data_IF_626387619378
#
_entry.id   IF_626387619378
#
_cell.length_a   1.000
_cell.length_b   1.000
_cell.length_c   1.000
_cell.angle_alpha   90.00
_cell.angle_beta   90.00
_cell.angle_gamma   90.00
#
_symmetry.space_group_name_H-M   'P 1'
#
loop_
_entity.id
_entity.type
_entity.pdbx_description
1 polymer ?
#
# COMPACT_ATOMS: atom_id res chain seq x y z
N UNK A 1 8.09 11.35 -12.03
CA UNK A 1 8.90 11.85 -13.89
C UNK A 1 9.59 11.55 -13.65
N UNK A 2 10.43 10.95 -15.03
CA UNK A 2 11.71 10.91 -15.35
C UNK A 2 12.06 11.89 -16.51
N UNK A 3 13.36 12.63 -16.38
CA UNK A 3 13.66 13.65 -17.77
C UNK A 3 12.11 14.28 -17.59
N UNK A 4 11.23 14.45 -16.94
CA UNK A 4 10.01 15.89 -17.57
C UNK A 4 8.90 14.75 -18.22
N UNK A 5 9.32 13.46 -18.26
CA UNK A 5 7.99 12.82 -18.65
C UNK A 5 7.37 11.73 -17.50
N UNK A 6 6.24 11.60 -17.57
CA UNK A 6 5.32 10.42 -16.87
C UNK A 6 5.85 9.30 -17.11
N UNK A 7 6.16 8.51 -15.63
CA UNK A 7 6.65 7.10 -15.97
C UNK A 7 5.98 6.28 -14.77
N UNK A 8 5.28 6.98 -13.56
CA UNK A 8 4.10 6.26 -12.67
C UNK A 8 3.81 7.20 -12.09
N UNK A 9 1.86 6.75 -12.66
CA UNK A 9 1.17 6.86 -11.43
C UNK A 9 0.31 5.73 -10.46
N UNK A 10 0.29 6.50 -9.07
CA UNK A 10 -0.36 5.61 -8.35
C UNK A 10 -1.64 6.40 -7.88
N UNK A 11 -2.42 5.75 -7.49
CA UNK A 11 -3.49 5.87 -6.76
C UNK A 11 -4.55 5.08 -5.99
N UNK A 12 -4.62 5.58 -4.71
CA UNK A 12 -5.35 4.71 -3.43
C UNK A 12 -6.30 5.50 -2.61
N UNK A 13 -7.43 4.71 -2.88
CA UNK A 13 -8.25 5.45 -1.59
C UNK A 13 -8.38 4.67 -0.45
N UNK A 14 -8.51 5.73 1.10
CA UNK A 14 -8.88 4.74 2.17
C UNK A 14 -8.36 6.12 3.10
N UNK A 15 -7.85 7.35 2.87
CA UNK A 15 -7.45 8.23 3.69
C UNK A 15 -6.15 8.13 4.18
N UNK A 16 -5.88 8.02 5.42
CA UNK A 16 -4.32 8.19 5.71
C UNK A 16 -3.56 6.39 5.67
N UNK A 17 -4.25 5.59 5.43
CA UNK A 17 -4.48 4.38 4.14
C UNK A 17 -3.25 4.56 3.34
N UNK A 18 -3.48 5.77 2.26
CA UNK A 18 -3.22 6.24 0.77
C UNK A 18 -1.28 5.94 1.01
N UNK A 19 -1.11 6.83 2.07
CA UNK A 19 0.37 7.15 1.72
C UNK A 19 1.11 6.16 2.44
N UNK A 20 0.71 4.80 3.10
CA UNK A 20 1.26 3.43 3.46
C UNK A 20 1.25 2.70 2.47
N UNK A 21 0.11 2.22 1.66
CA UNK A 21 -0.26 1.54 0.48
C UNK A 21 0.59 2.35 -0.95
N UNK A 22 0.63 3.61 -0.96
CA UNK A 22 1.55 4.32 -2.12
C UNK A 22 2.69 3.81 -1.83
N UNK A 23 3.55 3.81 -0.64
CA UNK A 23 4.72 3.61 -0.50
C UNK A 23 5.21 2.36 -0.77
N UNK A 24 4.47 1.87 -0.36
CA UNK A 24 4.34 0.21 -0.73
C UNK A 24 4.32 -0.40 -2.09
N UNK A 25 3.36 -0.06 -2.34
CA UNK A 25 3.58 -0.35 -4.33
C UNK A 25 4.99 0.49 -4.82
N UNK A 26 5.13 1.80 -4.26
CA UNK A 26 6.25 2.43 -4.93
C UNK A 26 7.91 1.51 -4.94
N UNK A 27 7.91 1.23 -3.18
CA UNK A 27 9.00 0.07 -2.92
C UNK A 27 9.17 -1.14 -3.57
N UNK A 28 7.82 -1.73 -3.75
CA UNK A 28 7.31 -3.20 -5.12
C UNK A 28 7.77 -2.97 -6.38
N UNK A 29 7.80 -1.35 -6.51
CA UNK A 29 7.95 -1.17 -8.20
C UNK A 29 9.55 -1.22 -8.44
N UNK A 30 10.36 0.14 -7.11
CA UNK A 30 11.63 0.58 -7.50
C UNK A 30 12.48 -0.25 -6.91
N UNK A 31 12.47 -1.07 -6.07
CA UNK A 31 13.45 -2.19 -5.18
C UNK A 31 13.39 -3.87 -5.60
N UNK A 32 11.83 -3.81 -5.94
CA UNK A 32 11.77 -5.46 -6.32
C UNK A 32 11.29 -5.10 -7.77
N UNK A 33 11.36 -4.41 -8.77
CA UNK A 33 11.29 -4.23 -9.97
C UNK A 33 9.87 -5.25 -10.28
N UNK A 34 8.53 -4.84 -8.91
CA UNK A 34 7.13 -5.53 -9.94
C UNK A 34 6.74 -4.29 -10.24
N UNK A 35 6.05 -5.25 -11.50
CA UNK A 35 5.18 -4.60 -12.63
C UNK A 35 3.60 -4.19 -12.13
N UNK A 36 3.12 -3.60 -12.47
CA UNK A 36 1.66 -2.75 -12.24
C UNK A 36 0.94 -3.75 -11.35
N UNK A 37 1.04 -5.12 -12.29
CA UNK A 37 -0.43 -6.24 -11.83
C UNK A 37 0.18 -7.25 -10.56
N UNK A 38 1.69 -7.13 -10.60
CA UNK A 38 1.99 -8.37 -9.23
C UNK A 38 1.96 -7.10 -8.25
N UNK A 39 2.39 -5.80 -7.93
CA UNK A 39 2.65 -4.64 -7.13
C UNK A 39 1.40 -4.93 -6.50
N UNK A 40 0.17 -4.41 -7.27
CA UNK A 40 -0.92 -3.91 -6.55
C UNK A 40 -1.69 -5.34 -5.98
N UNK A 41 -1.95 -6.80 -6.13
CA UNK A 41 -1.96 -7.48 -5.39
C UNK A 41 -0.82 -8.61 -4.22
N UNK A 42 0.66 -7.75 -4.27
CA UNK A 42 1.46 -8.28 -3.42
C UNK A 42 1.17 -7.79 -1.85
N UNK A 43 1.49 -8.74 -0.94
CA UNK A 43 1.05 -8.71 0.53
C UNK A 43 1.41 -7.01 0.58
N UNK A 44 0.63 -6.71 1.87
CA UNK A 44 0.68 -5.70 2.31
C UNK A 44 0.86 -5.39 3.36
N UNK A 45 0.93 -4.62 4.25
CA UNK A 45 0.61 -3.94 5.73
C UNK A 45 -0.10 -2.50 6.46
N UNK A 46 -0.12 -2.32 7.52
CA UNK A 46 -0.84 -0.86 7.44
C UNK A 46 -0.77 -0.76 8.42
N UNK A 47 -0.31 0.48 9.36
CA UNK A 47 -0.77 0.93 10.77
C UNK A 47 -1.89 1.87 10.99
N UNK A 48 -2.03 2.17 12.28
CA UNK A 48 -2.68 3.01 12.62
C UNK A 48 -1.97 4.38 13.79
N UNK A 49 -0.76 3.59 13.65
CA UNK A 49 1.02 4.38 14.65
C UNK A 49 0.67 5.74 14.18
N UNK A 50 0.00 6.78 13.60
CA UNK A 50 0.08 7.90 12.84
C UNK A 50 -1.12 9.05 14.33
N UNK A 51 -1.29 10.36 13.78
CA UNK A 51 -2.47 11.24 13.93
C UNK A 51 -3.48 10.70 13.01
N UNK A 52 -4.55 11.41 13.35
CA UNK A 52 -5.54 10.56 12.54
C UNK A 52 -6.04 12.07 11.75
N UNK A 53 -5.76 12.41 9.99
CA UNK A 53 -5.62 13.24 9.57
C UNK A 53 -7.23 14.12 9.41
N UNK A 54 -7.81 13.49 9.89
CA UNK A 54 -9.29 14.21 9.82
C UNK A 54 -9.92 14.07 11.00
N UNK A 55 -9.75 13.76 11.91
CA UNK A 55 -10.17 13.90 13.50
C UNK A 55 -8.67 14.29 14.49
N UNK A 56 -7.82 15.26 14.32
CA UNK A 56 -6.42 15.49 15.00
C UNK A 56 -6.93 15.54 16.36
N UNK A 57 -6.01 14.78 17.62
CA UNK A 57 -6.77 15.38 18.55
C UNK A 57 -5.90 16.45 19.14
N UNK A 58 -6.31 17.28 19.83
CA UNK A 58 -5.97 18.83 20.37
C UNK A 58 -4.69 18.46 21.65
N UNK A 59 -4.81 17.29 21.64
CA UNK A 59 -3.45 17.07 23.30
C UNK A 59 -2.48 15.89 22.20
N UNK A 60 -1.98 17.01 22.31
CA UNK A 60 -0.67 15.97 21.24
C UNK A 60 -0.03 14.90 22.32
N UNK A 61 0.03 14.76 23.23
CA UNK A 61 0.54 13.58 24.09
C UNK A 61 -0.28 12.64 23.56
N UNK A 62 -1.42 12.97 23.10
CA UNK A 62 -2.39 11.78 22.96
C UNK A 62 -2.67 11.24 21.35
N UNK A 63 -1.97 12.15 20.66
CA UNK A 63 -2.10 12.03 19.08
C UNK A 63 -1.84 11.16 18.42
N UNK A 64 -0.84 10.11 18.96
CA UNK A 64 -0.59 8.78 18.54
C UNK A 64 -1.11 7.71 19.51
N UNK A 65 -2.64 7.16 18.20
CA UNK A 65 -3.22 6.12 19.15
C UNK A 65 -2.61 5.34 18.31
N UNK A 66 -3.08 4.00 18.84
CA UNK A 66 -2.78 2.60 18.80
C UNK A 66 -1.38 2.28 18.14
N UNK A 67 -0.34 2.76 19.07
CA UNK A 67 0.85 2.47 19.67
C UNK A 67 1.68 1.36 18.72
N UNK A 68 1.99 0.93 17.87
CA UNK A 68 2.90 -0.22 17.62
C UNK A 68 1.94 -1.22 16.56
N UNK A 69 0.58 -0.74 16.68
CA UNK A 69 0.04 -1.82 16.28
C UNK A 69 0.39 -1.68 13.72
N UNK A 70 0.41 -3.47 14.04
CA UNK A 70 0.46 -3.67 12.73
C UNK A 70 -0.58 -4.62 12.13
N UNK A 71 -1.65 -4.19 11.18
CA UNK A 71 -2.61 -4.92 10.57
C UNK A 71 -1.55 -5.67 9.28
N UNK A 72 -1.28 -6.71 9.01
CA UNK A 72 -0.61 -7.34 7.96
C UNK A 72 -1.31 -8.77 7.11
N UNK A 73 -1.15 -9.12 6.09
CA UNK A 73 -1.80 -9.69 4.96
C UNK A 73 -1.80 -11.11 5.64
N UNK A 74 -2.42 -11.78 5.49
CA UNK A 74 -2.73 -13.30 6.23
C UNK A 74 -1.88 -13.81 5.43
N UNK A 75 -1.82 -13.45 4.34
CA UNK A 75 -0.54 -14.43 2.96
C UNK A 75 1.30 -14.04 3.16
N UNK A 76 1.24 -13.01 4.21
CA UNK A 76 2.38 -13.17 4.84
C UNK A 76 2.67 -14.30 5.64
N UNK A 77 4.07 -14.94 5.44
CA UNK A 77 4.42 -16.37 6.37
C UNK A 77 4.21 -16.28 8.29
N UNK A 78 3.97 -16.94 8.61
CA UNK A 78 3.53 -17.06 9.96
C UNK A 78 4.66 -16.47 10.92
N UNK A 79 6.00 -17.16 10.19
CA UNK A 79 7.22 -17.41 10.72
C UNK A 79 7.52 -15.66 10.90
N UNK A 80 7.36 -14.59 10.07
CA UNK A 80 7.46 -13.30 10.17
C UNK A 80 6.45 -12.67 10.52
N UNK A 81 5.09 -12.96 10.55
CA UNK A 81 4.04 -12.17 11.68
C UNK A 81 4.80 -12.72 13.35
N UNK A 82 5.24 -14.03 13.25
CA UNK A 82 5.42 -14.20 15.15
C UNK A 82 7.16 -13.22 15.49
N UNK A 83 7.96 -13.02 13.98
CA UNK A 83 8.95 -12.25 14.56
C UNK A 83 8.42 -10.64 14.71
N UNK A 84 8.30 -10.18 14.16
CA UNK A 84 7.41 -8.75 14.19
C UNK A 84 7.02 -8.49 15.73
N UNK A 85 5.65 -9.35 16.03
CA UNK A 85 5.10 -9.68 17.53
C UNK A 85 6.48 -9.88 18.19
N UNK A 86 7.55 -10.43 18.47
CA UNK A 86 8.78 -10.63 19.59
C UNK A 86 9.24 -9.41 19.23
N UNK A 87 9.16 -8.35 18.19
CA UNK A 87 9.80 -7.13 18.10
C UNK A 87 9.14 -6.12 18.90
N UNK A 88 8.05 -6.20 19.43
CA UNK A 88 7.14 -5.70 19.90
C UNK A 88 6.13 -4.51 19.39
N UNK A 89 5.44 -5.26 17.95
CA UNK A 89 4.37 -5.17 16.96
C UNK A 89 2.79 -5.87 17.81
N UNK A 90 2.18 -5.28 17.74
CA UNK A 90 0.82 -5.54 17.86
C UNK A 90 0.20 -6.13 16.62
N UNK A 91 0.30 -7.34 16.33
CA UNK A 91 0.00 -7.46 14.76
C UNK A 91 -1.08 -8.24 14.94
N UNK A 92 -2.22 -7.69 13.24
CA UNK A 92 -2.99 -8.33 13.39
C UNK A 92 -3.18 -9.06 11.94
N UNK A 93 -3.56 -10.62 11.58
CA UNK A 93 -3.17 -10.82 10.57
C UNK A 93 -4.60 -10.32 9.84
N UNK A 94 -4.70 -9.88 8.54
CA UNK A 94 -6.39 -9.46 7.71
C UNK A 94 -6.24 -10.83 6.44
N UNK A 95 -7.33 -11.26 6.44
CA UNK A 95 -7.92 -11.59 5.38
C UNK A 95 -8.60 -10.67 4.29
N UNK A 96 -7.76 -10.86 2.69
CA UNK A 96 -8.48 -9.78 1.66
C UNK A 96 -7.61 -8.59 1.66
N UNK A 97 -7.69 -7.32 0.93
CA UNK A 97 -7.12 -6.51 0.37
C UNK A 97 -6.38 -5.11 1.80
N UNK A 98 -5.50 -4.45 1.85
CA UNK A 98 -4.88 -3.69 2.33
C UNK A 98 -4.76 -2.61 1.74
N UNK A 99 -5.59 -1.83 1.66
CA UNK A 99 -5.58 -0.64 0.87
C UNK A 99 -6.27 -1.13 -0.28
N UNK A 100 -6.66 -0.16 -1.47
CA UNK A 100 -7.44 -0.30 -2.61
C UNK A 100 -6.64 0.67 -3.84
N UNK A 101 -5.16 0.40 -3.99
CA UNK A 101 -4.86 0.74 -4.90
C UNK A 101 -4.94 0.59 -6.40
N UNK A 102 -4.55 1.32 -7.19
CA UNK A 102 -4.18 1.53 -8.55
C UNK A 102 -3.11 1.71 -9.02
N UNK A 103 -2.50 1.20 -10.14
CA UNK A 103 -0.92 1.50 -10.90
C UNK A 103 -0.89 1.43 -11.98
N UNK A 104 -0.54 2.37 -12.87
CA UNK A 104 -0.16 2.43 -13.93
C UNK A 104 0.95 3.30 -14.33
N UNK A 105 2.15 1.91 -14.94
CA UNK A 105 3.74 2.29 -15.81
C UNK A 105 3.10 3.19 -17.02
N UNK A 106 4.27 3.91 -17.59
CA UNK A 106 4.81 4.19 -18.88
C UNK A 106 5.88 3.90 -19.05
N UNK A 107 6.05 2.78 -19.88
CA UNK A 107 7.64 2.26 -20.71
C UNK A 107 7.41 2.38 -21.88
N UNK A 108 8.34 3.20 -22.25
CA UNK A 108 8.79 2.96 -24.32
C UNK A 108 8.04 3.26 -24.90
N UNK A 109 6.83 3.77 -24.35
CA UNK A 109 5.46 4.18 -25.24
C UNK A 109 4.37 3.49 -25.14
N UNK A 110 4.45 1.98 -24.29
CA UNK A 110 3.60 1.56 -23.66
C UNK A 110 2.88 1.65 -22.61
N UNK A 111 1.94 1.18 -22.24
CA UNK A 111 0.90 1.62 -20.91
C UNK A 111 0.81 0.65 -20.36
N UNK A 112 1.39 0.19 -18.54
CA UNK A 112 0.46 -1.24 -18.24
C UNK A 112 -0.19 -0.61 -17.05
N UNK A 113 -1.20 -0.96 -16.78
CA UNK A 113 -2.26 -0.44 -15.82
C UNK A 113 -2.83 -1.80 -15.05
N UNK A 114 -2.66 -1.48 -13.47
CA UNK A 114 -3.29 -2.79 -13.07
C UNK A 114 -4.43 -2.17 -11.64
N UNK A 115 -5.32 -2.27 -11.16
CA UNK A 115 -6.29 -2.58 -10.04
C UNK A 115 -6.52 -3.56 -9.34
N UNK A 116 -6.47 -3.78 -8.00
CA UNK A 116 -6.42 -5.05 -7.45
C UNK A 116 -7.54 -5.23 -7.57
N UNK A 117 -7.91 -6.40 -7.74
CA UNK A 117 -9.13 -6.91 -8.23
C UNK A 117 -10.28 -7.45 -6.41
N UNK A 118 -9.40 -7.86 -5.87
CA UNK A 118 -9.99 -8.24 -4.45
C UNK A 118 -10.67 -6.91 -3.54
N UNK A 119 -9.81 -5.79 -4.11
CA UNK A 119 -10.37 -3.77 -3.54
C UNK A 119 -11.04 -3.62 -4.77
N UNK A 120 -12.10 -4.63 -5.56
CA UNK A 120 -12.94 -4.13 -6.42
C UNK A 120 -12.23 -3.20 -7.80
N UNK A 121 -11.11 -2.65 -7.55
CA UNK A 121 -10.46 -2.47 -8.48
C UNK A 121 -9.93 -2.61 -10.13
N UNK A 122 -10.15 -2.23 -10.93
CA UNK A 122 -9.64 -2.94 -12.52
C UNK A 122 -8.92 -1.33 -12.77
N UNK A 123 -8.67 -2.18 -13.95
CA UNK A 123 -8.09 -1.62 -15.31
C UNK A 123 -8.37 -1.58 -16.67
N UNK A 124 -8.28 -1.29 -17.24
CA UNK A 124 -8.48 -1.40 -18.88
C UNK A 124 -8.01 -0.39 -19.89
N UNK A 125 -7.12 -1.03 -21.10
CA UNK A 125 -6.41 0.05 -22.29
C UNK A 125 -7.59 -0.11 -23.38
N UNK A 126 -7.58 1.10 -24.10
CA UNK A 126 -8.23 0.84 -25.52
C UNK A 126 -7.08 0.61 -26.35
N UNK A 127 -7.45 -0.55 -26.96
CA UNK A 127 -6.35 -1.14 -28.19
C UNK A 127 -6.66 -0.07 -29.71
N UNK A 128 -5.98 0.83 -30.47
CA UNK A 128 -6.42 1.07 -31.79
C UNK A 128 -6.78 -0.23 -32.76
#
# INVERSE_FOLDING_TARGET
LKDGQPVLAISVAGGDLQDQTALCLLLDHIEFGMGPAEAVIAPRFATQHHQDSFDPNPDRDQTFAAVGSLTISETVEQNVREQLAQRGHAVEAKSGPIGTPVMLLADQGTYYAAGDPAAGRHAAGLTD
#
